data_IF_369349186486
#
_entry.id   IF_369349186486
#
_cell.length_a   1.000
_cell.length_b   1.000
_cell.length_c   1.000
_cell.angle_alpha   90.00
_cell.angle_beta   90.00
_cell.angle_gamma   90.00
#
_symmetry.space_group_name_H-M   'P 1'
#
loop_
_entity.id
_entity.type
_entity.pdbx_description
1 polymer ?
#
# COMPACT_ATOMS: atom_id res chain seq x y z
N UNK A 1 -7.27 -4.46 10.36
CA UNK A 1 -6.15 -4.96 10.27
C UNK A 1 -6.25 -4.62 8.19
N UNK A 2 -5.31 -3.84 8.01
CA UNK A 2 -5.01 -3.83 6.63
C UNK A 2 -4.57 -5.08 6.20
N UNK A 3 -4.60 -5.46 5.01
CA UNK A 3 -4.95 -7.00 4.46
C UNK A 3 -4.45 -6.71 3.07
N UNK A 4 -3.37 -7.44 2.49
CA UNK A 4 -2.62 -7.61 1.03
C UNK A 4 -4.32 -7.44 -0.07
N UNK A 5 -5.12 -7.94 0.47
CA UNK A 5 -6.31 -7.94 -0.67
C UNK A 5 -7.04 -6.59 -0.84
N UNK A 6 -6.79 -5.99 0.37
CA UNK A 6 -7.22 -4.17 -0.14
C UNK A 6 -6.54 -3.75 -1.23
N UNK A 7 -7.19 -3.10 -2.27
CA UNK A 7 -6.56 -2.14 -3.13
C UNK A 7 -5.65 -1.11 -2.35
N UNK A 8 -5.15 -0.27 -3.04
CA UNK A 8 -4.11 0.56 -2.97
C UNK A 8 -4.97 2.15 -2.90
N UNK A 9 -6.16 2.13 -3.89
CA UNK A 9 -7.68 3.25 -3.43
C UNK A 9 -8.44 2.94 -2.33
N UNK A 10 -8.45 2.20 -1.55
CA UNK A 10 -9.53 1.48 -0.70
C UNK A 10 -8.11 1.68 1.09
N UNK A 11 -7.66 1.43 0.62
CA UNK A 11 -6.38 1.96 1.39
C UNK A 11 -6.21 3.51 2.02
N UNK A 12 -6.16 4.06 1.01
CA UNK A 12 -5.53 5.57 1.08
C UNK A 12 -7.03 6.35 1.02
N UNK A 13 -8.20 5.69 0.96
CA UNK A 13 -9.47 5.98 1.59
C UNK A 13 -9.62 5.94 2.66
N UNK A 14 -9.24 4.96 3.28
CA UNK A 14 -9.73 4.12 4.47
C UNK A 14 -8.69 4.85 5.62
N UNK A 15 -7.50 4.91 5.19
CA UNK A 15 -6.09 5.71 5.97
C UNK A 15 -5.06 6.16 5.15
N UNK A 16 -5.48 7.61 4.88
CA UNK A 16 -4.85 8.50 4.17
C UNK A 16 -3.33 8.91 4.27
N UNK A 17 -3.33 8.71 5.73
CA UNK A 17 -2.21 8.66 6.42
C UNK A 17 -0.83 7.91 5.94
N UNK A 18 -1.23 6.49 5.60
CA UNK A 18 -0.10 5.38 4.86
C UNK A 18 0.19 6.15 3.39
N UNK A 19 -0.15 7.14 3.11
CA UNK A 19 0.52 7.01 1.73
C UNK A 19 2.12 7.41 1.71
N UNK A 20 2.27 7.70 3.07
CA UNK A 20 4.05 7.81 3.45
C UNK A 20 4.75 6.63 3.50
N UNK A 21 3.86 5.66 3.93
CA UNK A 21 4.38 4.51 4.48
C UNK A 21 4.70 3.60 2.80
N UNK A 22 3.44 3.89 1.82
CA UNK A 22 3.60 3.38 0.54
C UNK A 22 5.02 3.78 -0.70
N UNK A 23 5.01 5.46 -0.12
CA UNK A 23 6.19 6.00 -0.75
C UNK A 23 7.75 5.39 -0.25
N UNK A 24 7.44 5.41 0.93
CA UNK A 24 8.92 5.30 1.40
C UNK A 24 9.25 3.70 1.03
N UNK A 25 8.33 2.81 0.60
CA UNK A 25 8.52 1.30 0.10
C UNK A 25 9.17 1.16 -1.24
N UNK A 26 8.54 2.53 -1.64
CA UNK A 26 9.24 2.42 -3.22
C UNK A 26 7.47 2.62 -4.06
N UNK A 27 6.77 2.73 -3.37
CA UNK A 27 5.60 3.30 -4.44
C UNK A 27 5.46 4.68 -4.69
N UNK A 28 5.90 4.96 -5.99
CA UNK A 28 5.98 6.41 -6.21
C UNK A 28 5.09 7.13 -6.85
N UNK A 29 4.26 6.53 -7.74
CA UNK A 29 3.36 6.98 -8.36
C UNK A 29 1.90 6.55 -7.51
N UNK A 30 1.58 6.92 -6.37
CA UNK A 30 0.33 7.17 -5.42
C UNK A 30 -1.02 7.63 -6.30
N UNK A 31 -0.59 8.81 -7.54
CA UNK A 31 -1.61 9.44 -7.85
C UNK A 31 -1.74 8.75 -9.00
N UNK A 32 -1.42 7.40 -9.40
CA UNK A 32 -1.49 7.01 -10.79
C UNK A 32 -2.62 5.91 -10.69
N UNK A 33 -3.45 6.37 -11.63
CA UNK A 33 -5.42 5.86 -11.24
C UNK A 33 -4.99 4.28 -11.60
N UNK A 34 -4.34 3.69 -12.49
CA UNK A 34 -3.97 2.49 -11.91
C UNK A 34 -3.27 1.80 -11.32
N UNK A 35 -3.19 2.39 -10.23
CA UNK A 35 -1.76 2.44 -9.23
C UNK A 35 -3.17 1.98 -8.29
N UNK A 36 -4.43 2.58 -8.09
CA UNK A 36 -5.47 2.95 -6.76
C UNK A 36 -5.97 2.22 -7.37
N UNK A 37 -6.34 1.13 -8.31
CA UNK A 37 -6.79 0.02 -8.73
C UNK A 37 -6.32 -1.40 -8.59
N UNK A 38 -5.00 -1.47 -7.94
CA UNK A 38 -4.49 -2.52 -7.85
C UNK A 38 -4.86 -2.81 -6.58
N UNK A 39 -4.65 -4.17 -6.05
CA UNK A 39 -4.34 -4.63 -4.53
C UNK A 39 -3.03 -4.43 -4.32
N UNK A 40 -2.73 -4.72 -3.01
CA UNK A 40 -1.68 -4.12 -2.05
C UNK A 40 -0.38 -5.21 -2.51
N UNK A 41 -1.15 -6.46 -2.77
CA UNK A 41 -0.12 -7.49 -3.66
C UNK A 41 0.26 -7.28 -4.82
N UNK A 42 -0.53 -6.88 -5.54
CA UNK A 42 -0.34 -6.36 -6.94
C UNK A 42 0.78 -5.44 -7.44
N UNK A 43 0.66 -4.43 -6.34
CA UNK A 43 1.21 -3.67 -6.30
C UNK A 43 2.82 -3.80 -5.77
N UNK A 44 3.02 -4.44 -4.63
CA UNK A 44 4.24 -4.84 -4.37
C UNK A 44 4.65 -5.73 -5.23
N UNK A 45 3.91 -6.48 -5.89
CA UNK A 45 4.76 -7.54 -7.02
C UNK A 45 5.12 -6.85 -8.01
N UNK A 46 4.68 -5.67 -8.63
CA UNK A 46 5.02 -4.98 -9.47
C UNK A 46 6.36 -3.92 -9.45
N UNK A 47 6.39 -3.45 -7.98
CA UNK A 47 7.66 -2.33 -7.49
C UNK A 47 8.21 -3.73 -6.78
N UNK A 48 8.25 -5.18 -6.87
CA UNK A 48 9.36 -5.78 -6.40
C UNK A 48 9.70 -5.84 -4.85
N UNK A 49 8.57 -5.34 -3.69
CA UNK A 49 8.58 -5.43 -2.75
C UNK A 49 7.78 -6.20 -1.84
N UNK A 50 8.32 -6.89 -0.99
CA UNK A 50 7.86 -7.72 -0.28
C UNK A 50 6.47 -7.26 0.29
N UNK A 51 5.56 -7.93 0.14
CA UNK A 51 4.20 -7.60 0.66
C UNK A 51 3.69 -7.39 2.31
N UNK A 52 4.70 -8.47 2.54
CA UNK A 52 4.92 -9.33 4.07
C UNK A 52 5.24 -8.07 5.08
N UNK A 53 6.38 -7.81 4.83
CA UNK A 53 7.18 -6.51 5.25
C UNK A 53 6.32 -5.38 4.78
N UNK A 54 5.87 -5.21 3.91
CA UNK A 54 4.81 -4.00 3.70
C UNK A 54 3.63 -3.72 4.81
N UNK A 55 3.28 -4.78 4.82
CA UNK A 55 1.65 -4.92 5.92
C UNK A 55 2.23 -5.31 7.15
N UNK A 56 3.65 -5.22 7.83
CA UNK A 56 3.61 -5.14 8.95
C UNK A 56 3.79 -3.54 9.13
N UNK A 57 4.62 -3.10 7.90
CA UNK A 57 4.69 -1.70 8.44
C UNK A 57 3.04 -0.60 8.34
N UNK A 58 2.49 -0.84 7.63
CA UNK A 58 1.59 -0.37 7.55
C UNK A 58 0.49 -0.88 8.86
N UNK A 59 0.55 -2.05 8.91
CA UNK A 59 -0.10 -2.61 10.45
C UNK A 59 0.41 -1.99 11.72
N UNK A 60 1.87 -1.88 11.66
CA UNK A 60 2.23 -1.29 12.73
C UNK A 60 2.00 -0.13 13.25
N UNK A 61 1.67 0.99 12.43
CA UNK A 61 0.98 2.32 12.82
C UNK A 61 0.31 2.49 13.17
N UNK A 62 -0.97 1.43 13.50
CA UNK A 62 -2.20 0.94 13.35
C UNK A 62 -2.41 1.71 15.39
N UNK A 63 -1.41 1.27 16.20
CA UNK A 63 -1.95 1.72 17.72
C UNK A 63 -1.79 3.41 17.98
#
# INVERSE_FOLDING_TARGET
>A
MIEKTWTIGELLEKHPEKAGVLMDAGMHCLGCIAATGETLEEACMVHEIDVEELLEELNKEEN
#
